data_IF_562399418595
#
_entry.id   IF_562399418595
#
_cell.length_a   1.000
_cell.length_b   1.000
_cell.length_c   1.000
_cell.angle_alpha   90.00
_cell.angle_beta   90.00
_cell.angle_gamma   90.00
#
_symmetry.space_group_name_H-M   'P 1'
#
loop_
_entity.id
_entity.type
_entity.pdbx_description
1 polymer ?
#
# COMPACT_ATOMS: atom_id res chain seq x y z
N UNK A 1 -7.14 -13.77 -23.40
CA UNK A 1 -5.89 -13.84 -22.68
C UNK A 1 -5.37 -12.28 -22.13
N UNK A 2 -5.68 -12.06 -20.81
CA UNK A 2 -6.27 -10.75 -20.25
C UNK A 2 -4.85 -10.55 -19.81
N UNK A 3 -4.60 -9.51 -20.66
CA UNK A 3 -3.15 -8.99 -20.15
C UNK A 3 -2.97 -8.99 -18.94
N UNK A 4 -1.76 -9.42 -18.40
CA UNK A 4 -1.28 -8.86 -16.91
C UNK A 4 -0.69 -7.85 -16.97
N UNK A 5 -1.71 -6.64 -16.97
CA UNK A 5 -1.05 -5.34 -16.41
C UNK A 5 -0.41 -5.29 -14.63
N UNK A 6 0.85 -5.53 -14.89
CA UNK A 6 1.61 -5.85 -13.44
C UNK A 6 1.56 -4.80 -12.77
N UNK A 7 0.83 -4.71 -11.75
CA UNK A 7 0.73 -3.14 -11.65
C UNK A 7 1.51 -3.13 -10.02
N UNK A 8 2.70 -1.91 -10.06
CA UNK A 8 4.51 -2.59 -9.62
C UNK A 8 3.65 -1.49 -7.92
N UNK A 9 3.60 -1.86 -6.71
CA UNK A 9 3.06 -1.15 -5.54
C UNK A 9 4.36 -1.12 -5.23
N UNK A 10 5.76 0.57 -5.25
CA UNK A 10 6.71 0.86 -4.72
C UNK A 10 6.14 1.63 -3.72
N UNK A 11 7.07 1.47 -2.57
CA UNK A 11 7.44 2.14 -1.26
C UNK A 11 8.59 2.66 -0.83
N UNK A 12 8.41 3.75 -0.75
CA UNK A 12 9.93 4.36 -0.49
C UNK A 12 9.86 4.69 1.23
N UNK A 13 11.17 3.70 1.50
CA UNK A 13 11.99 3.42 2.74
C UNK A 13 12.04 4.58 3.25
N UNK A 14 12.28 5.86 3.13
CA UNK A 14 12.70 7.08 3.20
C UNK A 14 11.67 7.78 4.00
N UNK A 15 10.79 8.00 3.45
CA UNK A 15 9.29 8.79 3.17
C UNK A 15 8.20 7.65 4.27
N UNK A 16 8.38 5.98 3.97
CA UNK A 16 7.56 5.36 4.85
C UNK A 16 7.98 5.25 6.62
N UNK A 17 7.15 6.16 7.19
CA UNK A 17 6.95 6.00 8.58
C UNK A 17 5.98 5.64 9.54
N UNK A 18 6.08 4.22 9.16
CA UNK A 18 4.41 4.07 10.06
C UNK A 18 4.45 4.17 11.57
N UNK A 19 5.46 4.44 11.95
CA UNK A 19 5.29 4.94 13.38
C UNK A 19 4.34 6.64 13.65
N UNK A 20 4.69 6.83 12.61
CA UNK A 20 4.05 8.46 12.63
C UNK A 20 3.02 8.69 11.47
N UNK A 21 2.64 7.60 10.72
CA UNK A 21 1.71 7.70 9.89
C UNK A 21 -0.33 6.75 10.32
N UNK A 22 -0.06 6.52 11.45
CA UNK A 22 -1.44 5.76 11.74
C UNK A 22 -1.78 4.77 11.02
N UNK A 23 -0.92 4.13 9.89
CA UNK A 23 -1.11 3.14 9.07
C UNK A 23 -2.24 3.26 8.71
N UNK A 24 -2.59 4.25 8.21
CA UNK A 24 -3.79 5.12 7.06
C UNK A 24 -3.86 4.39 5.67
N UNK A 25 -2.51 4.05 5.06
CA UNK A 25 -2.77 2.74 4.09
C UNK A 25 -3.73 1.55 4.14
N UNK A 26 -3.08 0.46 4.98
CA UNK A 26 -3.64 -0.23 5.67
C UNK A 26 -5.24 -0.39 6.07
N UNK A 27 -5.43 0.91 6.52
CA UNK A 27 -7.44 1.16 6.70
C UNK A 27 -8.15 1.67 5.67
N UNK A 28 -7.52 2.56 4.74
CA UNK A 28 -8.34 2.65 3.47
C UNK A 28 -8.28 1.83 2.02
N UNK A 29 -7.50 0.48 2.23
CA UNK A 29 -6.81 -0.24 1.22
C UNK A 29 -8.66 -1.02 1.27
N UNK A 30 -9.32 -1.24 -0.06
CA UNK A 30 -10.53 -2.17 0.15
C UNK A 30 -10.36 -3.61 -0.23
N UNK A 31 -9.51 -3.74 -0.31
CA UNK A 31 -9.11 -5.30 -0.44
C UNK A 31 -8.94 -6.16 0.82
N UNK A 32 -8.37 -4.97 2.42
CA UNK A 32 -7.94 -5.22 3.03
C UNK A 32 -9.50 -4.71 4.18
N UNK A 33 -10.30 -4.29 3.72
CA UNK A 33 -11.66 -3.97 3.92
C UNK A 33 -12.52 -5.63 3.73
N UNK A 34 -12.35 -5.40 2.39
CA UNK A 34 -12.98 -7.36 2.61
C UNK A 34 -11.80 -8.11 2.95
N UNK A 35 -10.98 -8.38 3.62
CA UNK A 35 -10.83 -9.33 4.41
C UNK A 35 -9.77 -10.02 3.99
N UNK A 36 -9.00 -10.12 2.97
CA UNK A 36 -7.77 -10.23 2.08
C UNK A 36 -6.49 -9.30 2.76
N UNK A 37 -5.21 -9.85 3.15
CA UNK A 37 -4.40 -9.20 3.34
C UNK A 37 -3.05 -8.50 2.15
N UNK A 38 -4.05 -7.23 1.65
CA UNK A 38 -3.14 -6.64 0.62
C UNK A 38 -2.27 -5.78 0.94
N UNK A 39 -2.02 -4.84 2.21
CA UNK A 39 -1.11 -3.90 2.77
C UNK A 39 -0.76 -4.83 4.53
N UNK A 40 0.21 -5.37 4.09
CA UNK A 40 0.39 -4.74 5.68
C UNK A 40 1.78 -4.16 6.18
N UNK A 41 1.31 -3.66 7.46
CA UNK A 41 1.92 -3.06 8.13
C UNK A 41 1.80 -2.62 9.68
N UNK A 42 2.47 -2.56 10.40
CA UNK A 42 2.28 -2.63 11.89
C UNK A 42 3.58 -1.26 12.34
N UNK A 43 3.34 -0.91 13.53
CA UNK A 43 3.76 0.76 14.00
C UNK A 43 5.39 0.30 14.14
N UNK A 44 6.07 -1.33 14.18
CA UNK A 44 6.64 -1.92 14.54
C UNK A 44 7.72 -1.81 13.37
N UNK A 45 6.81 -2.11 12.24
CA UNK A 45 7.37 -1.72 11.12
C UNK A 45 8.24 -1.12 10.63
N UNK A 46 9.59 -1.16 9.89
CA UNK A 46 10.55 -0.14 9.34
C UNK A 46 9.43 0.60 7.83
N UNK A 47 8.80 -0.92 7.21
CA UNK A 47 8.08 -0.21 5.75
C UNK A 47 6.92 -0.48 6.38
N UNK A 48 6.07 0.14 5.19
CA UNK A 48 4.85 -1.07 4.70
C UNK A 48 4.89 -1.94 3.60
N UNK A 49 4.34 -3.04 3.69
CA UNK A 49 4.48 -4.16 2.62
C UNK A 49 3.34 -4.43 2.29
N UNK A 50 3.20 -4.50 0.44
CA UNK A 50 2.26 -4.30 -0.31
C UNK A 50 2.24 -5.55 -1.44
N UNK A 51 1.16 -6.27 -1.35
CA UNK A 51 1.01 -7.21 -2.50
C UNK A 51 0.39 -7.07 -3.66
N UNK A 52 1.59 -7.38 -4.70
CA UNK A 52 0.89 -6.76 -5.82
C UNK A 52 0.19 -7.92 -6.95
N UNK A 53 -0.15 -8.81 -5.64
CA UNK A 53 -1.39 -10.17 -6.37
C UNK A 53 -2.16 -9.67 -5.84
N UNK A 54 -2.67 -9.05 -4.66
CA UNK A 54 -3.61 -8.74 -4.30
C UNK A 54 -4.42 -7.17 -4.53
N UNK A 55 -3.36 -6.30 -5.28
CA UNK A 55 -3.03 -4.91 -5.36
C UNK A 55 -4.09 -4.87 -6.37
N UNK A 56 -5.14 -4.27 -6.48
CA UNK A 56 -6.04 -3.47 -8.20
C UNK A 56 -6.05 -2.33 -8.05
N UNK A 57 -4.68 -2.01 -7.99
CA UNK A 57 -4.32 -0.51 -8.61
C UNK A 57 -5.28 0.86 -8.27
N UNK A 58 -6.17 0.71 -6.94
CA UNK A 58 -7.15 1.75 -6.48
C UNK A 58 -6.92 3.14 -6.24
N UNK A 59 -5.06 3.26 -5.85
CA UNK A 59 -4.39 4.19 -5.94
C UNK A 59 -5.00 5.14 -4.10
N UNK A 60 -5.82 4.77 -3.32
CA UNK A 60 -6.15 5.08 -2.12
C UNK A 60 -5.10 5.50 -1.28
N UNK A 61 -4.25 4.46 -1.00
CA UNK A 61 -3.20 4.12 -0.15
C UNK A 61 -2.28 5.15 -0.48
N UNK A 62 -1.60 5.78 -2.07
CA UNK A 62 -0.94 7.12 -2.81
C UNK A 62 -1.68 8.55 -1.56
N UNK A 63 -2.90 8.51 -2.05
CA UNK A 63 -3.73 9.72 -1.37
C UNK A 63 -4.11 9.89 0.25
N UNK A 64 -4.04 8.79 0.22
CA UNK A 64 -4.10 9.06 1.69
C UNK A 64 -2.60 8.84 2.49
N UNK A 65 -1.90 8.65 2.28
CA UNK A 65 -0.69 8.48 2.83
C UNK A 65 -0.04 9.99 3.05
N UNK A 66 0.11 10.61 4.36
CA UNK A 66 0.18 11.74 4.81
C UNK A 66 2.61 12.31 4.20
N UNK A 67 2.89 11.26 4.52
CA UNK A 67 4.32 11.24 3.86
C UNK A 67 4.59 10.99 1.87
N UNK A 68 3.80 10.85 1.23
CA UNK A 68 3.29 10.46 0.03
C UNK A 68 4.25 9.50 -0.39
N UNK A 69 4.61 8.27 0.28
CA UNK A 69 5.76 7.10 0.34
C UNK A 69 5.42 6.01 -0.23
N UNK A 70 4.12 6.25 -1.01
CA UNK A 70 3.42 4.77 -1.76
C UNK A 70 3.28 5.30 -3.00
N UNK A 71 3.52 5.04 -4.06
CA UNK A 71 3.71 4.85 -5.69
C UNK A 71 3.29 3.52 -6.46
N UNK A 72 2.05 3.90 -7.21
CA UNK A 72 1.87 2.78 -7.85
C UNK A 72 2.07 2.74 -9.34
N UNK A 73 2.49 2.49 -10.40
CA UNK A 73 2.81 1.66 -11.70
C UNK A 73 2.47 0.91 -12.40
N UNK A 74 1.63 1.30 -13.56
CA UNK A 74 0.73 0.49 -14.28
C UNK A 74 1.96 0.07 -15.49
#
# INVERSE_FOLDING_TARGET
MSDKLTRIAIVSYDKCKPKKCRQECKKVCPVNKMGKVCIDVWPTSKISSISEDLCIGCGMCVKKCPFGAITIIN
#
